data_IF_765260638481
#
_entry.id   IF_765260638481
#
_cell.length_a   1.000
_cell.length_b   1.000
_cell.length_c   1.000
_cell.angle_alpha   90.00
_cell.angle_beta   90.00
_cell.angle_gamma   90.00
#
_symmetry.space_group_name_H-M   'P 1'
#
loop_
_entity.id
_entity.type
_entity.pdbx_description
1 polymer ?
#
# COMPACT_ATOMS: atom_id res chain seq x y z
N UNK A 1 27.04 17.60 -16.11
CA UNK A 1 27.83 16.47 -15.32
C UNK A 1 26.76 14.97 -15.25
N UNK A 2 27.78 14.02 -15.60
CA UNK A 2 26.66 12.97 -15.59
C UNK A 2 26.44 12.55 -14.05
N UNK A 3 25.31 12.52 -13.96
CA UNK A 3 24.61 11.59 -12.49
C UNK A 3 24.70 10.65 -12.95
N UNK A 4 25.24 9.92 -12.29
CA UNK A 4 25.34 8.69 -12.39
C UNK A 4 24.19 7.66 -11.94
N UNK A 5 22.98 7.70 -12.76
CA UNK A 5 21.78 6.83 -12.39
C UNK A 5 22.01 5.69 -11.48
N UNK A 6 22.13 5.38 -10.62
CA UNK A 6 22.02 4.35 -9.67
C UNK A 6 21.16 3.48 -10.27
N UNK A 7 21.98 2.62 -10.77
CA UNK A 7 20.78 1.03 -11.42
C UNK A 7 19.70 0.79 -9.96
N UNK A 8 18.62 0.59 -10.44
CA UNK A 8 17.75 0.43 -9.70
C UNK A 8 18.23 -1.18 -9.13
N UNK A 9 18.05 -1.37 -8.48
CA UNK A 9 18.44 -2.71 -7.62
C UNK A 9 17.22 -3.50 -7.21
N UNK A 10 16.80 -4.97 -7.68
CA UNK A 10 16.05 -5.76 -6.89
C UNK A 10 16.49 -6.04 -5.38
N UNK A 11 18.00 -6.40 -5.27
CA UNK A 11 18.61 -6.45 -4.47
C UNK A 11 18.06 -5.38 -2.98
N UNK A 12 18.69 -4.36 -3.76
CA UNK A 12 18.36 -3.34 -2.35
C UNK A 12 16.73 -3.34 -2.01
N UNK A 13 15.85 -3.19 -2.70
CA UNK A 13 14.69 -3.30 -2.63
C UNK A 13 14.16 -4.89 -1.46
N UNK A 14 15.12 -5.79 -1.73
CA UNK A 14 14.75 -6.83 -0.98
C UNK A 14 14.94 -6.41 0.15
N UNK A 15 16.50 -6.33 0.52
CA UNK A 15 16.95 -5.86 1.80
C UNK A 15 16.26 -4.30 2.27
N UNK A 16 15.36 -3.22 1.32
CA UNK A 16 14.35 -2.55 2.28
C UNK A 16 13.39 -2.73 3.03
N UNK A 17 12.67 -4.06 2.67
CA UNK A 17 11.50 -4.77 2.83
C UNK A 17 12.50 -6.10 4.02
N UNK A 18 13.52 -6.67 3.91
CA UNK A 18 14.26 -7.22 4.67
C UNK A 18 13.89 -8.92 4.45
N UNK A 19 13.79 -8.96 3.24
CA UNK A 19 13.62 -10.22 2.29
C UNK A 19 14.66 -11.12 2.09
N UNK A 20 15.03 -11.79 2.66
CA UNK A 20 16.67 -13.17 2.34
C UNK A 20 15.71 -14.46 1.93
N UNK A 21 14.89 -14.74 1.61
CA UNK A 21 14.05 -16.29 0.84
C UNK A 21 14.76 -15.88 -0.48
N UNK A 22 14.43 -17.34 -1.20
CA UNK A 22 14.67 -17.83 -2.65
C UNK A 22 13.77 -17.43 -3.17
N UNK A 23 14.04 -16.55 -4.71
CA UNK A 23 13.29 -15.94 -5.43
C UNK A 23 12.74 -17.26 -6.18
N UNK A 24 12.02 -17.34 -6.38
CA UNK A 24 11.43 -18.40 -6.86
C UNK A 24 10.14 -18.19 -7.48
N UNK A 25 9.14 -18.27 -9.03
CA UNK A 25 7.94 -18.02 -9.28
C UNK A 25 7.10 -18.94 -8.60
N UNK A 26 6.71 -18.46 -7.58
CA UNK A 26 5.35 -19.09 -6.47
C UNK A 26 4.86 -18.35 -5.41
N UNK A 27 3.62 -19.09 -5.29
CA UNK A 27 2.12 -18.30 -4.22
C UNK A 27 3.51 -18.05 -3.14
N UNK A 28 4.09 -19.15 -2.63
CA UNK A 28 4.77 -18.76 -1.03
C UNK A 28 5.73 -17.11 -1.32
N UNK A 29 6.55 -17.79 -2.08
CA UNK A 29 7.39 -16.41 -2.78
C UNK A 29 6.55 -14.81 -2.56
N UNK A 30 5.46 -15.11 -3.28
CA UNK A 30 4.87 -13.85 -3.29
C UNK A 30 4.00 -13.68 -2.49
N UNK A 31 3.61 -14.23 -1.45
CA UNK A 31 3.32 -14.27 0.08
C UNK A 31 3.95 -13.52 0.54
N UNK A 32 5.34 -14.06 1.03
CA UNK A 32 6.86 -13.16 1.57
C UNK A 32 6.61 -11.86 1.59
N UNK A 33 6.91 -11.89 0.35
CA UNK A 33 7.27 -10.20 -0.13
C UNK A 33 6.41 -9.64 -0.04
N UNK A 34 5.31 -9.87 -0.52
CA UNK A 34 4.03 -8.78 0.13
C UNK A 34 3.74 -8.59 1.72
N UNK A 35 4.16 -10.04 2.63
CA UNK A 35 4.11 -9.66 3.78
C UNK A 35 5.22 -8.95 4.63
N UNK A 36 6.40 -8.99 4.25
CA UNK A 36 7.90 -7.87 4.68
C UNK A 36 7.47 -6.57 4.37
N UNK A 37 6.63 -6.87 2.99
CA UNK A 37 6.92 -5.07 2.72
C UNK A 37 5.99 -4.65 3.06
N UNK A 38 4.20 -5.13 3.84
CA UNK A 38 3.29 -4.37 4.26
C UNK A 38 4.13 -4.22 5.65
N UNK A 39 4.72 -4.39 6.23
CA UNK A 39 5.63 -4.95 7.69
C UNK A 39 7.15 -3.81 7.83
N UNK A 40 7.46 -3.45 6.66
CA UNK A 40 8.47 -2.44 6.71
C UNK A 40 8.43 -1.20 6.03
N UNK A 41 7.70 -1.36 4.72
CA UNK A 41 7.39 0.02 4.15
C UNK A 41 5.63 0.87 4.51
N UNK A 42 5.68 2.28 5.18
CA UNK A 42 4.24 2.64 5.86
C UNK A 42 3.47 3.06 4.47
N UNK A 43 2.48 2.53 4.60
CA UNK A 43 1.15 3.47 3.67
C UNK A 43 1.28 5.35 4.30
N UNK A 44 1.94 6.24 3.90
CA UNK A 44 2.03 7.70 3.74
C UNK A 44 1.19 8.67 2.94
N UNK A 45 1.03 10.21 3.34
CA UNK A 45 0.46 10.94 2.96
C UNK A 45 1.15 12.15 3.00
N UNK A 46 2.45 11.93 3.31
CA UNK A 46 3.08 13.31 3.87
C UNK A 46 3.64 14.06 2.60
N UNK A 47 4.25 13.63 1.46
CA UNK A 47 4.43 14.08 0.30
C UNK A 47 3.23 15.11 -0.14
N UNK A 48 1.97 14.70 -0.36
CA UNK A 48 0.65 15.51 -1.28
C UNK A 48 0.93 16.60 0.23
N UNK A 49 0.67 16.30 1.57
CA UNK A 49 0.14 17.59 2.33
C UNK A 49 1.33 18.34 2.08
N UNK A 50 2.79 18.29 2.47
CA UNK A 50 3.70 19.13 2.19
C UNK A 50 4.24 19.52 0.66
N UNK A 51 2.53 19.43 -0.26
CA UNK A 51 2.78 20.02 -1.56
C UNK A 51 3.77 19.56 -2.26
N UNK A 52 5.08 18.32 -2.06
CA UNK A 52 5.56 17.77 -3.16
C UNK A 52 5.02 16.94 -3.77
N UNK A 53 4.96 17.22 -5.49
CA UNK A 53 4.61 16.92 -6.56
C UNK A 53 4.82 15.02 -6.04
N UNK A 54 3.59 14.22 -6.58
CA UNK A 54 4.00 13.15 -6.51
C UNK A 54 4.40 12.50 -7.86
N UNK A 55 5.44 11.54 -8.13
CA UNK A 55 6.11 11.18 -9.42
C UNK A 55 5.74 9.83 -8.93
N UNK A 56 4.98 8.87 -10.30
CA UNK A 56 4.89 7.40 -10.55
C UNK A 56 5.93 6.92 -11.26
N UNK A 57 6.99 7.53 -11.50
CA UNK A 57 8.15 6.87 -12.43
C UNK A 57 8.99 6.26 -11.25
N UNK A 58 8.97 4.96 -12.01
CA UNK A 58 9.91 3.94 -11.01
C UNK A 58 11.04 4.28 -10.09
N UNK A 59 11.71 5.43 -11.29
CA UNK A 59 13.51 5.94 -10.60
C UNK A 59 12.84 6.75 -9.65
N UNK A 60 12.13 7.67 -9.33
CA UNK A 60 11.58 8.27 -8.59
C UNK A 60 11.42 7.91 -6.85
N UNK A 61 10.29 6.58 -7.25
CA UNK A 61 9.60 6.34 -6.27
C UNK A 61 10.65 4.78 -5.68
N UNK A 62 11.47 4.37 -6.33
CA UNK A 62 12.86 3.64 -5.74
C UNK A 62 13.69 4.17 -4.69
N UNK A 63 14.53 5.73 -5.42
CA UNK A 63 14.62 6.99 -4.51
C UNK A 63 13.90 7.38 -3.43
N UNK A 64 12.42 7.55 -3.67
CA UNK A 64 11.67 7.56 -1.87
C UNK A 64 11.52 6.52 -0.87
N UNK A 65 11.29 5.20 -1.72
CA UNK A 65 10.49 4.17 -1.00
C UNK A 65 11.88 3.40 -0.22
N UNK A 66 12.90 2.93 -1.39
CA UNK A 66 14.14 2.32 -1.31
C UNK A 66 15.48 3.40 -0.72
N UNK A 67 15.90 4.08 -1.47
CA UNK A 67 16.80 4.72 -0.73
C UNK A 67 16.54 5.64 0.62
N UNK A 68 15.86 6.71 0.73
CA UNK A 68 15.37 7.42 1.50
C UNK A 68 14.31 6.69 2.47
N UNK A 69 14.34 5.12 2.41
CA UNK A 69 13.02 4.55 2.69
C UNK A 69 11.84 4.90 3.99
N UNK A 70 11.54 6.09 2.83
CA UNK A 70 10.02 6.27 2.84
C UNK A 70 8.75 5.52 2.71
N UNK A 71 7.74 5.78 2.84
CA UNK A 71 6.41 5.49 2.31
C UNK A 71 5.93 5.41 0.61
N UNK A 72 4.85 5.42 0.74
CA UNK A 72 3.62 6.29 -0.22
C UNK A 72 2.39 5.96 0.01
N UNK A 73 1.39 6.50 -0.69
CA UNK A 73 0.13 6.00 -0.88
C UNK A 73 -0.05 4.70 -2.09
N UNK A 74 -1.30 4.53 -2.00
CA UNK A 74 -1.72 3.07 -2.95
C UNK A 74 -0.64 2.94 -4.44
N UNK A 75 -1.12 4.13 -5.28
CA UNK A 75 -0.58 4.30 -6.64
C UNK A 75 1.14 4.24 -6.70
N UNK A 76 1.64 4.64 -5.40
CA UNK A 76 3.09 4.86 -5.16
C UNK A 76 3.39 3.30 -5.07
N UNK A 77 2.83 2.72 -3.87
CA UNK A 77 3.17 1.59 -3.30
C UNK A 77 3.39 0.38 -4.42
N UNK A 78 2.04 0.37 -4.59
CA UNK A 78 1.82 -0.43 -5.73
C UNK A 78 2.13 -0.73 -7.20
N UNK A 79 3.01 0.94 -7.97
CA UNK A 79 3.90 0.97 -8.81
C UNK A 79 5.21 -0.07 -8.78
N UNK A 80 5.73 0.65 -7.22
CA UNK A 80 6.85 -0.02 -7.30
C UNK A 80 7.01 -1.44 -6.86
N UNK A 81 5.82 -1.65 -6.01
CA UNK A 81 6.10 -3.46 -5.85
C UNK A 81 5.60 -3.77 -6.57
N UNK A 82 4.71 -3.45 -8.18
CA UNK A 82 4.39 -4.31 -9.40
C UNK A 82 5.90 -4.46 -10.27
N UNK A 83 7.00 -3.37 -9.97
CA UNK A 83 8.10 -3.50 -10.69
C UNK A 83 9.00 -4.26 -10.10
N UNK A 84 9.06 -4.68 -8.71
CA UNK A 84 9.78 -5.51 -7.87
C UNK A 84 9.71 -7.21 -8.86
N UNK A 85 8.02 -7.24 -8.63
CA UNK A 85 7.53 -8.72 -8.93
C UNK A 85 8.07 -8.59 -10.73
N UNK A 86 8.21 -8.18 -10.90
CA UNK A 86 8.82 -7.89 -12.79
C UNK A 86 9.92 -8.61 -12.88
N UNK A 87 10.57 -7.19 -11.70
CA UNK A 87 12.06 -7.76 -12.16
C UNK A 87 12.69 -8.84 -11.46
N UNK A 88 12.08 -9.34 -10.80
CA UNK A 88 11.63 -11.21 -9.93
C UNK A 88 11.40 -12.05 -10.97
N UNK A 89 10.54 -11.65 -12.25
CA UNK A 89 10.27 -12.68 -13.02
C UNK A 89 8.76 -12.98 -13.31
N UNK A 90 7.77 -12.37 -12.36
CA UNK A 90 6.19 -12.70 -12.01
C UNK A 90 5.41 -11.92 -13.29
N UNK A 91 4.58 -12.35 -13.55
CA UNK A 91 3.63 -11.79 -14.29
C UNK A 91 2.41 -10.94 -13.81
N UNK A 92 2.98 -9.57 -13.71
CA UNK A 92 1.61 -8.85 -12.95
C UNK A 92 1.03 -7.85 -14.45
N UNK A 93 -0.11 -7.90 -14.12
CA UNK A 93 -1.43 -7.25 -14.40
C UNK A 93 -1.79 -6.17 -13.65
N UNK A 94 -1.83 -4.71 -14.06
CA UNK A 94 -2.10 -3.85 -13.12
C UNK A 94 -3.86 -3.28 -13.52
N UNK A 95 -4.56 -2.84 -12.16
CA UNK A 95 -5.90 -2.67 -12.58
C UNK A 95 -6.33 -1.65 -11.36
N UNK A 96 -7.40 -0.44 -11.95
CA UNK A 96 -7.92 0.45 -11.16
C UNK A 96 -9.24 -0.05 -10.51
N UNK A 97 -9.13 0.19 -9.12
CA UNK A 97 -9.65 -0.20 -8.17
C UNK A 97 -10.62 1.02 -7.26
N UNK A 98 -12.09 0.30 -6.99
CA UNK A 98 -12.72 1.29 -5.88
C UNK A 98 -12.85 0.94 -4.51
N UNK A 99 -12.45 2.49 -4.12
CA UNK A 99 -12.19 2.05 -2.54
C UNK A 99 -13.29 2.28 -1.70
N UNK A 100 -14.33 1.02 -0.91
CA UNK A 100 -15.79 1.35 -0.83
C UNK A 100 -15.46 1.92 0.96
N UNK A 101 -13.99 1.36 1.62
CA UNK A 101 -14.40 1.17 3.33
C UNK A 101 -13.92 2.69 3.62
N UNK A 102 -14.90 2.86 4.68
CA UNK A 102 -14.78 4.42 5.04
C UNK A 102 -15.16 5.21 4.08
N UNK A 103 -15.92 5.06 3.02
CA UNK A 103 -16.69 6.08 1.87
C UNK A 103 -17.74 6.01 1.71
N UNK A 104 -18.45 7.27 1.55
CA UNK A 104 -20.08 7.73 2.74
C UNK A 104 -20.50 7.99 1.23
N UNK A 105 -19.80 8.31 0.22
CA UNK A 105 -20.73 8.35 -1.59
C UNK A 105 -20.05 7.40 -2.55
N UNK A 106 -21.38 6.51 -2.72
CA UNK A 106 -21.34 5.05 -3.43
C UNK A 106 -21.96 5.66 -5.01
N UNK A 107 -21.40 4.90 -6.27
CA UNK A 107 -20.02 4.27 -6.02
C UNK A 107 -18.92 5.47 -5.90
N UNK A 108 -18.08 4.80 -5.23
CA UNK A 108 -16.81 5.21 -5.09
C UNK A 108 -15.89 5.89 -6.14
N UNK A 109 -15.01 6.72 -5.99
CA UNK A 109 -13.80 6.64 -7.64
C UNK A 109 -12.89 5.70 -7.47
N UNK A 110 -12.88 5.68 -9.17
CA UNK A 110 -11.82 4.32 -9.16
C UNK A 110 -10.14 5.37 -8.93
N UNK A 111 -9.71 5.06 -7.60
CA UNK A 111 -8.92 5.63 -7.21
C UNK A 111 -8.06 4.56 -6.43
N UNK A 112 -7.99 3.34 -6.76
CA UNK A 112 -7.01 2.59 -5.96
C UNK A 112 -6.24 1.61 -7.09
N UNK A 113 -4.95 1.72 -6.85
CA UNK A 113 -4.42 0.06 -7.85
C UNK A 113 -4.08 -0.73 -7.48
N UNK A 114 -4.33 -1.94 -8.02
CA UNK A 114 -4.77 -3.22 -7.48
C UNK A 114 -3.55 -3.90 -8.64
N UNK A 115 -3.21 -5.34 -7.93
CA UNK A 115 -1.67 -5.66 -8.90
C UNK A 115 -2.33 -7.40 -8.89
N UNK A 116 -2.70 -7.44 -10.10
CA UNK A 116 -3.26 -9.41 -10.51
C UNK A 116 -1.26 -9.95 -10.59
N UNK A 117 -1.36 -11.10 -10.20
CA UNK A 117 -0.48 -11.61 -10.21
C UNK A 117 -0.70 -12.97 -10.60
N UNK A 118 0.13 -13.63 -11.91
CA UNK A 118 -0.22 -15.08 -12.78
C UNK A 118 0.69 -15.80 -12.07
N UNK A 119 0.77 -17.44 -11.60
CA UNK A 119 1.68 -18.02 -11.27
C UNK A 119 1.05 -19.29 -11.74
N UNK A 120 1.54 -19.86 -13.18
CA UNK A 120 1.15 -20.79 -13.92
C UNK A 120 -0.68 -20.81 -14.41
N UNK A 121 -1.38 -21.26 -13.88
CA UNK A 121 -2.47 -21.29 -14.00
C UNK A 121 -3.41 -20.45 -12.90
N UNK A 122 -2.83 -20.47 -11.83
CA UNK A 122 -3.86 -19.65 -10.89
C UNK A 122 -3.28 -17.67 -10.82
N UNK A 123 -4.07 -17.01 -10.33
CA UNK A 123 -4.41 -15.79 -10.01
C UNK A 123 -4.20 -15.23 -8.89
N UNK A 124 -3.81 -14.23 -8.40
CA UNK A 124 -3.97 -14.12 -7.45
C UNK A 124 -3.69 -12.05 -7.47
N UNK A 125 -4.88 -11.75 -6.06
CA UNK A 125 -4.35 -10.42 -5.92
C UNK A 125 -3.35 -9.84 -5.26
N UNK A 126 -2.17 -9.10 -5.50
CA UNK A 126 -1.07 -8.53 -4.77
C UNK A 126 -1.07 -7.30 -4.46
N UNK A 127 -1.18 -6.67 -3.38
CA UNK A 127 -1.61 -5.27 -2.46
C UNK A 127 -0.94 -5.48 -1.41
N UNK A 128 0.07 -3.56 -1.81
CA UNK A 128 0.52 -3.25 -0.70
C UNK A 128 0.17 -1.70 -0.46
N UNK A 129 -0.72 -1.49 -1.13
CA UNK A 129 -1.07 0.02 -0.86
C UNK A 129 -2.27 0.28 0.03
N UNK A 130 -3.19 -0.43 0.30
CA UNK A 130 -4.88 -0.45 0.88
C UNK A 130 -4.12 0.09 2.22
N UNK A 131 -3.09 -0.30 3.30
CA UNK A 131 -2.72 0.57 4.54
C UNK A 131 -3.22 -0.54 5.25
N UNK A 132 -3.34 -0.53 6.61
CA UNK A 132 -3.68 -0.86 7.75
C UNK A 132 -4.54 -2.00 8.12
N UNK A 133 -5.69 -2.06 6.91
CA UNK A 133 -6.61 -2.92 6.69
C UNK A 133 -6.36 -3.84 5.55
N UNK A 134 -5.46 -3.55 5.28
CA UNK A 134 -5.02 -4.72 3.61
C UNK A 134 -4.54 -5.91 4.08
N UNK A 135 -4.87 -6.95 2.78
CA UNK A 135 -4.53 -8.58 3.39
C UNK A 135 -3.03 -7.98 3.78
N UNK A 136 -2.39 -8.92 4.84
CA UNK A 136 -0.71 -9.70 4.65
C UNK A 136 -0.02 -10.10 3.93
N UNK A 137 -1.26 -10.69 2.97
CA UNK A 137 -0.62 -11.65 1.87
C UNK A 137 -1.17 -11.48 0.81
N UNK A 138 -1.06 -12.25 -0.58
CA UNK A 138 -1.89 -12.31 -1.46
C UNK A 138 -3.13 -13.19 -1.26
N UNK A 139 -4.15 -12.94 -2.44
CA UNK A 139 -5.32 -13.40 -2.04
C UNK A 139 -5.33 -14.31 -3.46
N UNK A 140 -5.87 -15.55 -3.48
CA UNK A 140 -6.55 -16.19 -4.46
C UNK A 140 -7.65 -15.44 -5.39
N UNK A 141 -7.54 -15.59 -6.51
CA UNK A 141 -8.75 -15.04 -7.05
C UNK A 141 -9.65 -15.86 -7.80
N UNK A 142 -10.37 -16.11 -6.72
CA UNK A 142 -11.31 -17.39 -6.68
C UNK A 142 -12.73 -16.83 -6.10
N UNK A 143 -13.92 -16.99 -6.64
CA UNK A 143 -15.01 -16.61 -5.79
C UNK A 143 -15.63 -17.26 -4.77
N UNK A 144 -15.97 -16.55 -3.56
CA UNK A 144 -16.31 -16.91 -2.50
C UNK A 144 -15.58 -17.68 -1.21
N UNK A 145 -13.72 -17.87 -2.06
CA UNK A 145 -13.18 -18.17 -1.39
C UNK A 145 -12.56 -17.43 -0.06
N UNK A 146 -12.99 -18.53 1.07
CA UNK A 146 -12.04 -17.35 2.30
C UNK A 146 -11.02 -18.25 2.86
N UNK A 147 -10.42 -17.15 2.82
CA UNK A 147 -8.88 -16.72 3.02
C UNK A 147 -8.48 -16.11 4.18
N UNK A 148 -8.11 -16.98 5.19
CA UNK A 148 -7.71 -16.78 6.52
C UNK A 148 -6.09 -16.41 6.88
N UNK A 149 -5.93 -14.84 7.45
CA UNK A 149 -4.62 -14.25 7.08
C UNK A 149 -4.29 -13.69 9.04
N UNK A 150 -4.18 -15.04 9.34
CA UNK A 150 -3.93 -14.97 10.95
C UNK A 150 -4.97 -14.90 11.62
N UNK A 151 -5.32 -13.77 12.55
CA UNK A 151 -6.77 -13.30 13.19
C UNK A 151 -7.80 -12.43 12.18
N UNK A 152 -7.12 -12.63 10.87
CA UNK A 152 -8.21 -11.73 9.87
C UNK A 152 -8.51 -12.69 8.27
N UNK A 153 -10.04 -12.47 8.05
CA UNK A 153 -10.15 -13.15 6.65
C UNK A 153 -10.74 -12.30 5.89
N UNK A 154 -10.68 -12.61 4.88
CA UNK A 154 -10.61 -11.84 3.41
C UNK A 154 -11.49 -13.05 2.43
N UNK A 155 -12.27 -12.13 1.34
CA UNK A 155 -12.50 -13.12 0.19
C UNK A 155 -12.70 -12.47 -0.59
N UNK A 156 -12.68 -12.58 -2.30
CA UNK A 156 -13.04 -11.66 -3.10
C UNK A 156 -14.56 -12.50 -3.82
N UNK A 157 -15.16 -12.04 -3.98
CA UNK A 157 -16.55 -11.81 -4.54
C UNK A 157 -16.80 -11.11 -6.46
N UNK A 158 -17.40 -12.27 -7.05
CA UNK A 158 -17.83 -11.89 -8.82
C UNK A 158 -18.86 -11.30 -8.43
N UNK A 159 -18.86 -9.60 -8.81
CA UNK A 159 -19.70 -8.71 -8.81
C UNK A 159 -20.18 -8.40 -9.99
N UNK A 160 -21.60 -7.94 -10.50
CA UNK A 160 -21.73 -7.65 -11.62
C UNK A 160 -21.08 -6.54 -12.34
N UNK A 161 -21.80 -5.28 -11.65
CA UNK A 161 -21.32 -3.83 -12.05
C UNK A 161 -19.88 -3.57 -11.35
N UNK A 162 -19.55 -3.62 -10.76
CA UNK A 162 -17.91 -3.53 -10.03
C UNK A 162 -16.79 -4.59 -10.13
N UNK A 163 -16.78 -5.94 -11.01
CA UNK A 163 -16.09 -6.81 -11.49
C UNK A 163 -15.84 -8.01 -10.24
N UNK A 164 -14.85 -7.76 -9.23
CA UNK A 164 -14.05 -8.44 -8.35
C UNK A 164 -14.99 -7.81 -6.78
N UNK A 165 -14.99 -8.20 -5.49
CA UNK A 165 -14.89 -7.06 -4.46
C UNK A 165 -14.19 -7.86 -3.63
N UNK A 166 -13.53 -7.29 -2.93
CA UNK A 166 -12.72 -7.64 -1.87
C UNK A 166 -13.41 -8.01 -0.85
N UNK A 167 -13.64 -8.54 -0.24
CA UNK A 167 -14.47 -8.31 1.43
C UNK A 167 -13.81 -8.87 2.63
N UNK A 168 -13.64 -8.16 3.47
CA UNK A 168 -13.45 -8.44 5.17
C UNK A 168 -14.22 -9.10 5.97
N UNK A 169 -13.96 -9.86 6.83
CA UNK A 169 -14.95 -10.46 7.93
C UNK A 169 -14.78 -9.52 9.03
N UNK A 170 -16.12 -8.77 9.32
CA UNK A 170 -15.80 -8.30 10.89
C UNK A 170 -17.01 -8.82 12.23
N UNK A 171 -17.04 -7.95 12.73
CA UNK A 171 -18.10 -9.03 13.82
C UNK A 171 -19.61 -8.65 13.44
N UNK A 172 -19.70 -7.48 12.48
CA UNK A 172 -21.50 -7.59 11.91
C UNK A 172 -20.95 -8.09 10.38
N UNK A 173 -20.11 -8.98 10.09
CA UNK A 173 -20.54 -10.05 8.59
C UNK A 173 -19.56 -9.31 7.79
N UNK A 174 -19.62 -9.42 6.89
CA UNK A 174 -18.61 -9.32 5.46
C UNK A 174 -19.21 -7.60 5.24
N UNK A 175 -17.81 -7.15 5.13
CA UNK A 175 -17.32 -5.63 5.06
C UNK A 175 -16.96 -5.63 3.61
N UNK A 176 -16.98 -4.59 2.82
CA UNK A 176 -16.89 -4.18 1.07
C UNK A 176 -15.13 -3.49 1.41
N UNK A 177 -13.82 -3.74 0.71
CA UNK A 177 -13.06 -3.20 1.19
C UNK A 177 -12.58 -2.07 -0.17
N UNK A 178 -12.20 -2.98 -1.37
CA UNK A 178 -12.20 -2.15 -2.35
C UNK A 178 -12.90 -3.00 -3.71
N UNK A 179 -13.40 -2.72 -5.08
CA UNK A 179 -13.88 -3.42 -5.60
C UNK A 179 -12.62 -3.27 -7.39
N UNK A 180 -12.63 -3.95 -8.39
CA UNK A 180 -11.90 -3.94 -9.49
C UNK A 180 -12.00 -4.51 -10.46
N UNK A 181 -12.21 -4.10 -11.83
CA UNK A 181 -12.92 -4.77 -13.03
C UNK A 181 -11.31 -5.27 -13.58
N UNK A 182 -11.22 -6.35 -14.34
CA UNK A 182 -10.22 -6.50 -14.89
C UNK A 182 -9.47 -6.06 -16.42
N UNK A 183 -9.94 -4.81 -16.40
CA UNK A 183 -9.24 -3.93 -17.71
C UNK A 183 -7.82 -4.01 -17.26
N UNK A 184 -6.63 -4.28 -18.29
CA UNK A 184 -5.59 -3.88 -18.02
C UNK A 184 -5.43 -2.66 -18.13
N UNK A 185 -4.63 -1.65 -17.11
CA UNK A 185 -4.13 -0.48 -16.81
C UNK A 185 -2.71 -0.51 -17.39
N UNK A 186 -2.20 0.63 -17.69
CA UNK A 186 -1.01 1.43 -18.43
C UNK A 186 -0.46 2.27 -16.97
N UNK A 187 1.00 2.35 -17.02
CA UNK A 187 1.28 3.22 -15.89
C UNK A 187 0.90 4.89 -15.50
N UNK A 188 0.73 4.96 -17.32
CA UNK A 188 0.24 6.57 -17.51
C UNK A 188 -0.98 6.59 -17.24
N UNK A 189 -1.88 5.62 -16.96
CA UNK A 189 -3.29 5.79 -16.63
C UNK A 189 -3.61 6.50 -15.01
N UNK A 190 -2.53 5.88 -14.40
CA UNK A 190 -2.51 6.09 -13.27
C UNK A 190 -2.16 7.29 -12.29
N UNK A 191 -1.67 8.17 -13.44
CA UNK A 191 -1.14 9.59 -13.19
C UNK A 191 -2.65 10.43 -13.17
N UNK A 192 -3.11 10.64 -14.29
CA UNK A 192 -4.42 11.70 -14.02
C UNK A 192 -4.80 11.27 -13.03
N UNK A 193 -5.40 10.18 -12.39
CA UNK A 193 -6.17 9.68 -11.24
C UNK A 193 -5.05 10.16 -9.61
N UNK A 194 -4.20 9.80 -10.02
CA UNK A 194 -3.04 10.55 -9.05
C UNK A 194 -3.24 12.35 -8.81
N UNK A 195 -2.95 12.91 -9.72
CA UNK A 195 -3.07 14.29 -9.43
C UNK A 195 -4.56 14.50 -9.02
N UNK A 196 -5.72 14.10 -9.21
CA UNK A 196 -6.87 14.48 -8.71
C UNK A 196 -6.42 13.94 -7.23
N UNK A 197 -5.98 12.58 -6.39
CA UNK A 197 -5.71 12.37 -5.23
C UNK A 197 -4.89 13.72 -4.71
N UNK A 198 -3.88 14.00 -5.35
CA UNK A 198 -3.21 15.11 -4.89
C UNK A 198 -4.07 16.55 -4.70
N UNK A 199 -4.45 17.21 -5.49
CA UNK A 199 -4.71 18.38 -5.80
C UNK A 199 -6.44 18.97 -5.61
N UNK A 200 -7.29 17.51 -5.78
CA UNK A 200 -8.87 17.67 -5.55
C UNK A 200 -9.39 18.23 -4.58
N UNK A 201 -9.68 19.52 -4.59
CA UNK A 201 -10.32 20.27 -3.16
C UNK A 201 -11.04 19.41 -2.12
N UNK A 202 -11.75 17.84 -2.94
CA UNK A 202 -12.68 16.54 -2.37
C UNK A 202 -11.89 15.47 -2.19
N UNK A 203 -10.52 15.75 -2.42
CA UNK A 203 -9.64 14.60 -2.45
C UNK A 203 -9.79 14.43 -0.98
N UNK A 204 -9.87 13.29 -0.45
CA UNK A 204 -9.72 12.69 1.09
C UNK A 204 -7.99 12.97 1.79
N UNK A 205 -7.06 12.62 0.90
CA UNK A 205 -5.53 12.14 0.63
C UNK A 205 -4.72 14.00 1.08
N UNK A 206 -5.49 15.08 0.47
CA UNK A 206 -4.71 16.50 1.30
C UNK A 206 -5.48 16.83 2.36
N UNK A 207 -5.95 16.01 3.09
CA UNK A 207 -6.99 16.98 4.33
C UNK A 207 -6.11 16.79 5.67
N UNK A 208 -5.57 15.23 6.09
CA UNK A 208 -4.98 14.93 7.13
C UNK A 208 -3.65 14.19 6.83
N UNK A 209 -2.61 14.05 7.60
CA UNK A 209 -1.84 13.05 7.96
C UNK A 209 -2.50 12.05 8.11
N UNK A 210 -2.24 10.63 7.00
CA UNK A 210 -2.76 9.32 7.37
C UNK A 210 -1.12 8.48 7.02
N UNK A 211 -0.95 8.15 8.10
CA UNK A 211 0.07 6.74 8.37
C UNK A 211 -0.31 5.89 8.62
N UNK A 212 -0.38 4.85 8.25
CA UNK A 212 -0.30 3.08 8.61
C UNK A 212 0.88 2.12 7.83
N UNK A 213 1.04 1.16 9.19
CA UNK A 213 2.40 0.23 8.88
C UNK A 213 1.68 -1.30 9.42
N UNK A 214 1.76 -2.17 8.59
CA UNK A 214 1.15 -3.43 9.56
C UNK A 214 1.84 -3.93 10.46
N UNK A 215 1.88 -4.21 11.68
CA UNK A 215 3.00 -5.26 12.61
C UNK A 215 2.99 -6.60 12.64
N UNK A 216 3.84 -6.99 13.29
CA UNK A 216 3.56 -8.41 14.08
C UNK A 216 2.12 -8.45 14.91
N UNK A 217 1.67 -7.31 15.91
CA UNK A 217 0.90 -7.41 16.43
C UNK A 217 -0.55 -6.78 16.48
N UNK A 218 -0.35 -6.26 14.87
CA UNK A 218 -1.64 -5.46 14.20
C UNK A 218 -1.72 -4.59 13.60
N UNK A 219 -1.80 -3.14 13.63
CA UNK A 219 -0.98 -2.32 12.58
C UNK A 219 -1.12 -1.49 13.64
N UNK A 220 0.19 -0.16 13.37
CA UNK A 220 0.36 1.40 13.55
C UNK A 220 -0.22 2.00 12.98
N UNK A 221 -0.95 2.84 13.43
CA UNK A 221 -1.61 4.63 12.92
C UNK A 221 -1.57 6.01 12.76
N UNK A 222 -1.44 6.57 12.70
CA UNK A 222 -1.28 8.21 12.40
C UNK A 222 -3.05 8.75 11.75
N UNK A 223 -3.54 9.21 12.38
CA UNK A 223 -4.58 10.34 11.86
C UNK A 223 -4.70 11.70 12.31
N UNK A 224 -4.63 12.45 11.34
CA UNK A 224 -3.99 13.48 11.72
C UNK A 224 -2.79 13.92 12.46
N UNK A 225 -3.46 14.22 14.39
CA UNK A 225 -2.27 14.30 15.38
C UNK A 225 -2.27 12.90 16.34
N UNK A 226 -3.01 11.88 15.65
CA UNK A 226 -3.08 11.12 16.94
C UNK A 226 -2.98 9.61 16.10
N UNK A 227 -2.06 9.39 17.33
CA UNK A 227 -1.01 7.87 16.74
C UNK A 227 -2.09 6.74 17.79
N UNK A 228 -2.07 6.04 17.09
CA UNK A 228 -2.80 4.80 17.92
C UNK A 228 -1.19 3.38 17.88
N UNK A 229 -1.11 3.09 18.61
CA UNK A 229 -0.06 1.67 18.55
C UNK A 229 -0.68 0.53 18.47
N UNK A 230 -0.67 -0.70 18.17
CA UNK A 230 -1.20 -1.73 18.27
C UNK A 230 -0.31 -2.66 19.25
N UNK A 231 -0.24 -2.90 20.53
CA UNK A 231 0.64 -4.28 20.67
C UNK A 231 -0.41 -5.21 21.55
N UNK A 232 0.16 -6.01 21.53
CA UNK A 232 -0.29 -7.56 22.38
C UNK A 232 -0.45 -7.01 23.70
N UNK A 233 -0.83 -6.05 24.38
CA UNK A 233 -1.36 -5.36 25.14
C UNK A 233 -2.57 -4.63 25.25
N UNK A 234 -3.05 -4.22 23.86
CA UNK A 234 -4.39 -3.41 23.51
C UNK A 234 -3.42 -2.09 22.93
N UNK A 235 -4.55 -1.49 22.76
CA UNK A 235 -4.28 0.07 21.65
C UNK A 235 -3.59 1.33 22.63
N UNK A 236 -2.31 1.84 22.67
CA UNK A 236 -1.74 3.08 22.82
C UNK A 236 -2.33 4.27 22.15
N UNK A 237 -2.92 4.51 22.53
CA UNK A 237 -3.48 5.97 21.81
C UNK A 237 -2.85 7.14 22.61
N UNK A 238 -2.47 8.27 21.77
CA UNK A 238 -1.62 9.11 22.26
C UNK A 238 -1.53 10.58 21.21
N UNK A 239 -1.40 11.88 21.31
CA UNK A 239 -1.07 12.82 20.50
C UNK A 239 0.47 13.72 20.96
N UNK A 240 1.20 13.82 20.01
CA UNK A 240 2.68 14.24 20.42
C UNK A 240 2.46 15.67 20.37
N UNK A 241 2.73 16.32 21.83
CA UNK A 241 3.23 17.65 22.26
C UNK A 241 3.96 18.47 21.75
N UNK A 242 5.06 18.34 20.92
CA UNK A 242 5.96 19.28 19.34
C UNK A 242 5.98 18.33 18.78
N UNK A 243 6.57 19.08 18.03
CA UNK A 243 7.09 18.71 16.08
C UNK A 243 8.48 17.95 16.46
N UNK A 244 8.89 17.58 17.30
CA UNK A 244 10.00 16.99 18.13
C UNK A 244 9.42 15.60 18.27
N UNK A 245 8.82 15.27 19.44
CA UNK A 245 7.91 13.84 19.54
C UNK A 245 7.13 13.65 18.93
N UNK A 246 6.29 14.47 17.60
CA UNK A 246 6.00 13.86 16.59
C UNK A 246 7.16 12.99 15.28
N UNK A 247 8.25 14.26 15.22
CA UNK A 247 9.22 13.33 14.25
C UNK A 247 9.57 12.20 14.98
N UNK A 248 9.92 11.82 16.02
CA UNK A 248 10.89 11.01 17.08
C UNK A 248 9.60 9.67 17.27
N UNK A 249 8.17 10.25 17.19
CA UNK A 249 7.09 8.98 16.80
C UNK A 249 7.08 8.23 15.53
N UNK A 250 6.94 9.28 15.10
CA UNK A 250 7.06 8.71 13.18
C UNK A 250 8.51 7.74 12.83
N UNK A 251 9.71 8.36 13.31
CA UNK A 251 10.56 7.07 13.36
C UNK A 251 10.89 5.82 14.22
N UNK A 252 10.53 5.81 15.13
CA UNK A 252 9.74 4.89 16.25
C UNK A 252 9.30 4.18 15.47
N UNK A 253 7.84 4.43 15.27
CA UNK A 253 6.80 3.36 14.86
C UNK A 253 6.63 3.18 13.27
N UNK A 254 7.03 3.48 12.78
CA UNK A 254 7.13 3.80 10.97
C UNK A 254 8.11 4.23 10.35
N UNK A 255 9.51 4.07 10.78
CA UNK A 255 10.75 4.33 10.32
C UNK A 255 10.50 5.25 9.57
N UNK A 256 9.83 6.58 9.30
CA UNK A 256 10.30 7.55 8.96
C UNK A 256 10.80 9.13 9.47
N UNK A 257 11.45 9.54 8.35
CA UNK A 257 12.28 10.62 8.72
C UNK A 257 11.96 11.30 7.83
N UNK A 258 11.68 12.85 8.83
CA UNK A 258 11.51 13.69 8.17
C UNK A 258 12.29 14.93 7.53
N UNK A 259 12.15 15.19 6.09
CA UNK A 259 13.29 15.94 5.47
C UNK A 259 12.92 17.50 6.02
N UNK A 260 13.80 18.19 5.74
CA UNK A 260 13.47 19.35 5.62
C UNK A 260 12.51 19.86 4.45
N UNK A 261 12.67 19.52 3.22
CA UNK A 261 11.85 19.48 2.22
C UNK A 261 10.20 19.03 2.22
N UNK A 262 9.98 18.82 3.53
CA UNK A 262 8.84 18.28 3.70
C UNK A 262 8.26 19.65 5.04
N UNK A 263 8.50 20.54 5.68
CA UNK A 263 8.71 21.22 6.47
C UNK A 263 8.45 22.83 6.42
N UNK A 264 7.69 22.74 4.64
CA UNK A 264 6.94 23.95 4.25
C UNK A 264 4.93 23.87 4.79
#
# INVERSE_FOLDING_TARGET
MNTTTETLSATKYLERIGYSGPIVESAYTLARLQEQHVHSVPYENLDILAHVPISLEIPALYDKIVNRRRGGYCFELNALFGWLLQELGFKVTHYFGRFWQGESLTPPKRRHQVLQVTIGDQRFIADVGVGGAGPRQPLELVDGLEQVQGDETYRLRANTDYGWMLEQQKQGGWESVFSFTEEPNLPQDFITTSYWCEHAPDSPFNKFVRISMRTAEGRNTVEGEEFRIFTSGGVHTFKPRSEREFEDALHTYFGIKITDQMRQ
#
